data_IF_695014166146
#
_entry.id   IF_695014166146
#
_cell.length_a   1.000
_cell.length_b   1.000
_cell.length_c   1.000
_cell.angle_alpha   90.00
_cell.angle_beta   90.00
_cell.angle_gamma   90.00
#
_symmetry.space_group_name_H-M   'P 1'
#
loop_
_entity.id
_entity.type
_entity.pdbx_description
1 polymer ?
#
# COMPACT_ATOMS: atom_id res chain seq x y z
N UNK A 1 -48.62 19.02 -31.81
CA UNK A 1 -49.92 20.25 -31.78
C UNK A 1 -49.72 20.82 -30.24
N UNK A 2 -49.15 21.86 -29.96
CA UNK A 2 -49.22 22.76 -28.90
C UNK A 2 -48.72 22.12 -27.25
N UNK A 3 -47.87 23.34 -26.99
CA UNK A 3 -47.66 24.53 -26.61
C UNK A 3 -46.06 24.77 -26.34
N UNK A 4 -44.91 25.61 -26.79
CA UNK A 4 -44.00 26.47 -26.12
C UNK A 4 -44.46 27.15 -25.19
N UNK A 5 -44.52 28.16 -24.29
CA UNK A 5 -43.52 29.02 -24.17
C UNK A 5 -42.91 29.12 -22.81
N UNK A 6 -42.04 30.35 -22.20
CA UNK A 6 -40.58 30.16 -21.80
C UNK A 6 -40.29 31.09 -20.63
N UNK A 7 -39.40 31.29 -19.81
CA UNK A 7 -38.82 32.17 -18.88
C UNK A 7 -39.16 32.20 -17.61
N UNK A 8 -38.01 32.29 -16.49
CA UNK A 8 -36.87 33.39 -16.39
C UNK A 8 -35.95 32.90 -15.35
N UNK A 9 -35.08 32.95 -16.03
CA UNK A 9 -33.62 33.22 -14.91
C UNK A 9 -33.49 33.18 -13.51
N UNK A 10 -32.74 32.24 -12.97
CA UNK A 10 -32.12 32.68 -11.49
C UNK A 10 -30.40 32.35 -11.66
N UNK A 11 -29.84 33.46 -12.20
CA UNK A 11 -28.33 33.18 -12.41
C UNK A 11 -27.70 32.86 -10.76
N UNK A 12 -26.69 32.40 -10.73
CA UNK A 12 -26.09 32.11 -9.76
C UNK A 12 -24.39 32.07 -9.97
N UNK A 13 -23.87 32.83 -11.06
CA UNK A 13 -22.39 32.78 -10.94
C UNK A 13 -21.51 33.03 -9.54
N UNK A 14 -21.41 31.49 -9.02
CA UNK A 14 -20.03 31.83 -8.10
C UNK A 14 -19.07 31.03 -8.57
N UNK A 15 -18.43 32.24 -9.09
CA UNK A 15 -16.84 31.87 -9.33
C UNK A 15 -15.90 32.11 -8.42
N UNK A 16 -15.25 30.27 -7.74
CA UNK A 16 -14.07 30.62 -6.70
C UNK A 16 -13.18 30.13 -7.69
N UNK A 17 -12.61 30.84 -8.37
CA UNK A 17 -10.86 30.71 -8.43
C UNK A 17 -10.23 30.37 -7.56
N UNK A 18 -9.87 28.63 -7.51
CA UNK A 18 -9.04 28.45 -7.05
C UNK A 18 -7.33 28.47 -7.33
N UNK A 19 -7.32 29.85 -6.79
CA UNK A 19 -5.55 29.77 -7.22
C UNK A 19 -4.64 29.24 -7.00
N UNK A 20 -3.97 28.72 -7.93
CA UNK A 20 -2.32 28.55 -8.07
C UNK A 20 -1.88 28.53 -6.83
N UNK A 21 -1.49 27.84 -5.66
CA UNK A 21 -1.19 28.13 -4.41
C UNK A 21 0.64 27.69 -4.47
N UNK A 22 1.32 28.28 -4.81
CA UNK A 22 3.03 28.75 -4.96
C UNK A 22 3.57 27.81 -3.73
N UNK A 23 4.15 26.89 -4.08
CA UNK A 23 5.06 26.50 -2.96
C UNK A 23 6.06 27.39 -2.85
N UNK A 24 5.75 28.15 -1.08
CA UNK A 24 6.60 28.94 -0.56
C UNK A 24 7.17 28.36 0.36
N UNK A 25 7.96 27.69 0.30
CA UNK A 25 9.10 27.32 1.34
C UNK A 25 9.26 28.55 2.56
N UNK A 26 8.42 28.39 4.08
CA UNK A 26 8.43 28.69 5.11
C UNK A 26 9.44 27.60 6.20
N UNK A 27 11.08 28.70 6.43
CA UNK A 27 11.24 27.86 7.34
C UNK A 27 10.64 28.53 8.73
N UNK A 28 9.92 27.49 9.82
CA UNK A 28 10.34 27.95 10.68
C UNK A 28 11.37 28.44 11.66
N UNK A 29 11.03 29.75 13.05
CA UNK A 29 12.26 29.79 13.75
C UNK A 29 12.98 28.98 14.19
N UNK A 30 13.78 29.53 14.86
CA UNK A 30 15.03 28.52 15.64
C UNK A 30 14.41 28.63 16.90
N UNK A 31 14.16 27.18 17.60
CA UNK A 31 13.64 27.07 18.53
C UNK A 31 14.70 26.89 19.70
N UNK A 32 14.62 27.26 20.94
CA UNK A 32 15.77 27.03 21.93
C UNK A 32 15.53 25.79 22.06
N UNK A 33 17.26 25.39 22.88
CA UNK A 33 18.04 24.43 22.71
C UNK A 33 17.17 22.94 24.12
N UNK A 34 16.36 23.02 24.32
CA UNK A 34 15.82 22.75 25.47
C UNK A 34 14.54 21.89 25.30
N UNK A 35 14.85 20.10 25.91
CA UNK A 35 13.99 19.74 26.82
C UNK A 35 12.53 19.75 26.86
N UNK A 36 11.97 19.08 25.75
CA UNK A 36 11.06 18.69 26.66
C UNK A 36 10.36 17.03 25.46
N UNK A 37 10.82 15.92 25.82
CA UNK A 37 10.50 14.56 25.53
C UNK A 37 9.52 13.91 26.02
N UNK A 38 9.09 12.87 25.30
CA UNK A 38 8.02 11.93 25.00
C UNK A 38 6.73 11.85 24.18
N UNK A 39 7.04 11.81 23.22
CA UNK A 39 5.81 10.43 22.21
C UNK A 39 6.82 9.59 21.91
N UNK A 40 7.70 9.10 22.78
CA UNK A 40 7.98 7.73 22.07
C UNK A 40 7.35 6.28 22.72
N UNK A 41 6.62 5.61 21.95
CA UNK A 41 5.91 4.15 22.71
C UNK A 41 7.03 3.50 23.16
N UNK A 42 7.01 3.49 24.38
CA UNK A 42 7.92 2.19 25.20
C UNK A 42 6.92 1.26 24.89
N UNK A 43 7.68 -0.05 24.05
CA UNK A 43 7.62 -1.22 25.06
C UNK A 43 9.46 -2.01 24.32
N UNK A 44 9.96 -1.43 25.32
CA UNK A 44 11.16 -2.57 25.73
C UNK A 44 12.51 -2.37 24.88
N UNK A 45 13.83 -1.56 24.98
CA UNK A 45 15.08 -1.98 25.12
C UNK A 45 14.81 -2.78 25.83
N UNK A 46 14.79 -4.04 25.11
CA UNK A 46 15.43 -5.35 25.80
C UNK A 46 16.90 -5.47 25.01
N UNK A 47 17.54 -5.54 25.52
CA UNK A 47 18.94 -5.80 24.48
C UNK A 47 18.43 -6.57 23.74
N UNK A 48 18.63 -6.12 22.24
CA UNK A 48 18.15 -6.42 21.12
C UNK A 48 18.99 -7.67 20.69
N UNK A 49 18.05 -9.08 20.91
CA UNK A 49 18.90 -9.98 20.55
C UNK A 49 18.67 -9.72 18.75
N UNK A 50 19.80 -10.09 17.98
CA UNK A 50 19.29 -10.33 16.73
C UNK A 50 18.34 -10.60 16.31
N UNK A 51 18.02 -10.03 15.86
CA UNK A 51 16.23 -10.67 14.65
C UNK A 51 16.93 -11.96 14.46
N UNK A 52 15.89 -12.89 14.67
CA UNK A 52 15.82 -14.10 14.74
C UNK A 52 15.21 -14.51 13.11
N UNK A 53 16.72 -15.08 12.13
CA UNK A 53 16.34 -15.41 10.57
C UNK A 53 15.43 -16.00 10.47
N UNK A 54 13.81 -15.63 9.54
CA UNK A 54 12.65 -16.81 8.98
C UNK A 54 11.81 -16.92 10.72
N UNK A 55 11.71 -16.08 11.40
CA UNK A 55 11.11 -15.71 12.51
C UNK A 55 9.64 -15.37 11.99
N UNK A 56 9.35 -14.54 10.50
CA UNK A 56 8.41 -13.56 9.64
C UNK A 56 7.64 -14.58 8.75
N UNK A 57 7.16 -15.97 9.72
CA UNK A 57 6.26 -16.77 8.87
C UNK A 57 4.43 -16.12 8.82
N UNK A 58 4.21 -15.93 7.82
CA UNK A 58 2.75 -15.94 7.55
C UNK A 58 1.43 -17.10 8.30
N UNK A 59 0.75 -16.84 8.03
CA UNK A 59 -0.72 -17.67 9.05
C UNK A 59 -0.44 -18.71 8.10
N UNK A 60 0.15 -18.85 6.99
CA UNK A 60 0.43 -20.34 5.81
C UNK A 60 2.10 -20.72 6.11
N UNK A 61 2.32 -20.24 7.20
CA UNK A 61 3.79 -20.63 7.23
C UNK A 61 5.12 -20.47 6.44
N UNK A 62 4.88 -19.33 5.54
CA UNK A 62 5.22 -18.99 4.72
C UNK A 62 6.46 -18.11 4.88
N UNK A 63 7.53 -18.09 4.91
CA UNK A 63 8.48 -17.18 5.44
C UNK A 63 8.74 -16.03 4.08
N UNK A 64 8.10 -14.76 4.36
CA UNK A 64 8.47 -13.84 3.10
C UNK A 64 9.80 -13.33 2.86
N UNK A 65 10.37 -12.81 4.07
CA UNK A 65 12.06 -12.70 4.39
C UNK A 65 12.64 -13.44 3.20
N UNK A 66 12.91 -15.23 2.62
CA UNK A 66 12.78 -15.54 2.41
C UNK A 66 12.52 -16.27 0.64
N UNK A 67 11.53 -15.03 0.33
CA UNK A 67 10.60 -15.04 -0.83
C UNK A 67 9.44 -15.83 -0.75
N UNK A 68 8.91 -16.89 0.28
CA UNK A 68 8.18 -17.55 -0.29
C UNK A 68 6.88 -16.50 0.14
N UNK A 69 5.73 -17.21 -0.81
CA UNK A 69 4.60 -16.52 -0.92
C UNK A 69 3.32 -17.67 -0.73
N UNK A 70 2.20 -17.41 -0.25
CA UNK A 70 1.32 -18.88 -0.29
C UNK A 70 0.86 -18.96 -1.60
N UNK A 71 0.61 -19.99 -2.58
CA UNK A 71 -0.01 -20.33 -3.68
C UNK A 71 -1.32 -21.08 -3.03
N UNK A 72 -2.57 -20.54 -3.39
CA UNK A 72 -4.02 -21.48 -3.11
C UNK A 72 -3.77 -22.93 -4.19
N UNK A 73 -3.36 -23.02 -5.81
CA UNK A 73 -3.48 -23.48 -6.30
C UNK A 73 -2.65 -24.87 -6.02
N UNK A 74 -1.16 -25.04 -5.38
CA UNK A 74 -0.77 -25.84 -5.01
C UNK A 74 -0.70 -26.13 -3.64
N UNK A 75 -1.10 -25.44 -2.68
CA UNK A 75 -1.64 -25.45 -1.05
C UNK A 75 0.14 -25.84 -0.89
N UNK A 76 1.20 -24.70 -1.60
CA UNK A 76 2.36 -24.67 -0.58
C UNK A 76 2.68 -23.45 -0.86
N UNK A 77 3.81 -22.99 -0.04
CA UNK A 77 4.75 -21.36 -0.08
C UNK A 77 5.43 -22.13 -1.31
N UNK A 78 5.84 -21.35 -2.17
CA UNK A 78 6.25 -21.34 -3.66
C UNK A 78 7.13 -20.13 -3.64
N UNK A 79 8.02 -20.28 -4.40
CA UNK A 79 8.98 -18.37 -4.90
C UNK A 79 8.51 -18.32 -5.77
N UNK A 80 7.84 -17.16 -6.23
CA UNK A 80 7.22 -16.53 -7.56
C UNK A 80 8.11 -16.29 -8.75
N UNK A 81 9.16 -16.55 -8.46
CA UNK A 81 10.21 -16.42 -9.55
C UNK A 81 11.14 -17.83 -9.95
N UNK A 82 11.07 -18.84 -9.23
CA UNK A 82 11.18 -20.01 -9.86
C UNK A 82 10.23 -20.55 -10.31
N UNK A 83 8.92 -20.68 -9.65
CA UNK A 83 7.48 -20.97 -10.57
C UNK A 83 7.47 -20.47 -11.53
N UNK A 84 8.05 -18.76 -11.82
CA UNK A 84 7.94 -18.39 -13.31
C UNK A 84 8.98 -18.95 -14.34
N UNK A 85 10.03 -19.45 -13.72
CA UNK A 85 11.33 -19.70 -14.53
C UNK A 85 10.97 -21.60 -15.14
N UNK A 86 9.97 -22.03 -14.01
CA UNK A 86 9.39 -23.63 -14.29
C UNK A 86 8.32 -23.84 -15.19
N UNK A 87 7.36 -22.83 -14.79
CA UNK A 87 6.26 -22.66 -16.18
C UNK A 87 6.00 -21.63 -17.23
N UNK A 88 7.74 -21.17 -17.30
CA UNK A 88 7.77 -20.60 -18.32
C UNK A 88 6.84 -19.13 -18.71
N UNK A 89 6.28 -18.83 -17.60
CA UNK A 89 6.01 -17.31 -17.62
C UNK A 89 6.60 -16.03 -16.91
N UNK A 90 5.99 -14.68 -16.76
CA UNK A 90 6.61 -13.64 -16.65
C UNK A 90 6.70 -13.58 -15.32
N UNK A 91 8.00 -13.08 -14.78
CA UNK A 91 8.24 -12.97 -13.40
C UNK A 91 7.93 -11.86 -13.27
N UNK A 92 6.47 -11.80 -12.65
CA UNK A 92 5.39 -10.61 -11.66
C UNK A 92 4.73 -11.31 -11.37
N UNK A 93 4.20 -10.51 -10.14
CA UNK A 93 3.57 -10.69 -9.01
C UNK A 93 1.57 -10.87 -9.55
N UNK A 94 1.43 -9.99 -10.45
CA UNK A 94 0.26 -10.49 -11.33
C UNK A 94 0.18 -11.67 -12.10
N UNK A 95 1.00 -11.92 -12.55
CA UNK A 95 1.51 -13.31 -13.07
C UNK A 95 1.66 -14.16 -12.29
N UNK A 96 1.56 -14.30 -11.03
CA UNK A 96 1.99 -15.33 -9.82
C UNK A 96 0.82 -15.27 -9.39
N UNK A 97 -0.03 -14.34 -9.02
CA UNK A 97 -1.49 -14.51 -8.36
C UNK A 97 -2.37 -14.79 -9.23
N UNK A 98 -2.26 -15.25 -10.91
CA UNK A 98 -2.98 -15.77 -11.83
C UNK A 98 -2.72 -16.93 -11.60
N UNK A 99 -1.62 -17.33 -11.51
CA UNK A 99 -1.65 -18.90 -11.29
C UNK A 99 -2.16 -19.36 -9.99
N UNK A 100 -1.49 -18.89 -8.75
CA UNK A 100 -2.06 -19.59 -7.47
C UNK A 100 -3.64 -19.33 -7.80
N UNK A 101 -4.21 -18.01 -8.09
CA UNK A 101 -5.67 -18.62 -8.23
C UNK A 101 -6.45 -19.28 -8.56
N UNK A 102 -6.15 -19.94 -10.09
CA UNK A 102 -6.73 -20.85 -11.11
C UNK A 102 -6.64 -22.27 -10.80
N UNK A 103 -6.34 -22.98 -9.86
CA UNK A 103 -6.03 -24.18 -9.41
C UNK A 103 -6.45 -24.47 -7.93
N UNK A 104 -7.25 -23.78 -7.64
CA UNK A 104 -7.99 -24.48 -5.94
C UNK A 104 -8.94 -25.46 -6.22
N UNK A 105 -8.38 -26.71 -6.04
CA UNK A 105 -9.03 -28.06 -5.88
C UNK A 105 -10.39 -27.74 -5.18
N UNK A 106 -11.19 -28.63 -5.94
CA UNK A 106 -12.67 -28.78 -5.66
C UNK A 106 -12.70 -29.22 -4.26
#
# INVERSE_FOLDING_TARGET
MKPFIPSVSIATAIAIAFALSACATQQPPPLPADIAGQDTQDTQTAQAAPPIVGGDRDAHGCIGSAGYAWCERTQQCERPWELAKAHGFANSAQVYEQFCRNGGGK
#
